data_IF_561791929931
#
_entry.id   IF_561791929931
#
_cell.length_a   1.000
_cell.length_b   1.000
_cell.length_c   1.000
_cell.angle_alpha   90.00
_cell.angle_beta   90.00
_cell.angle_gamma   90.00
#
_symmetry.space_group_name_H-M   'P 1'
#
loop_
_entity.id
_entity.type
_entity.pdbx_description
1 polymer ?
#
# COMPACT_ATOMS: atom_id res chain seq x y z
N UNK A 1 -3.04 -1.87 12.68
CA UNK A 1 -3.49 -0.78 13.54
C UNK A 1 -3.87 0.71 12.76
N UNK A 2 -4.79 1.25 12.55
CA UNK A 2 -4.98 2.28 12.16
C UNK A 2 -4.28 3.60 12.01
N UNK A 3 -4.02 4.32 11.20
CA UNK A 3 -3.18 4.99 11.34
C UNK A 3 -3.97 6.41 11.21
N UNK A 4 -4.47 7.55 12.03
CA UNK A 4 -5.21 8.59 11.44
C UNK A 4 -4.15 9.60 11.08
N UNK A 5 -4.17 10.53 10.26
CA UNK A 5 -3.06 11.27 9.72
C UNK A 5 -4.45 12.94 9.04
N UNK A 6 -5.36 12.19 9.67
CA UNK A 6 -6.39 13.67 9.05
C UNK A 6 -6.00 15.42 9.37
N UNK A 7 -5.06 15.36 10.51
CA UNK A 7 -5.05 16.30 11.23
C UNK A 7 -4.09 16.93 10.54
N UNK A 8 -2.58 15.85 10.49
CA UNK A 8 -1.54 16.59 9.44
C UNK A 8 -1.35 17.31 8.00
N UNK A 9 -3.46 16.80 7.54
CA UNK A 9 -3.68 17.54 6.10
C UNK A 9 -4.66 18.44 6.46
N UNK A 10 -4.86 18.75 7.70
CA UNK A 10 -6.56 19.83 7.54
C UNK A 10 -5.35 21.33 7.07
N UNK A 11 -4.80 21.17 6.53
CA UNK A 11 -4.07 22.43 5.61
C UNK A 11 -3.76 22.23 4.75
N UNK A 12 -4.27 22.93 3.34
CA UNK A 12 -3.71 22.68 2.10
C UNK A 12 -2.59 23.32 1.54
N UNK A 13 -1.49 23.22 2.38
CA UNK A 13 -0.02 23.47 2.13
C UNK A 13 0.57 22.44 1.62
N UNK A 14 1.21 22.85 0.29
CA UNK A 14 1.91 21.68 -0.21
C UNK A 14 3.30 21.04 0.34
N UNK A 15 3.76 21.87 1.99
CA UNK A 15 4.69 20.90 2.80
C UNK A 15 3.77 19.82 3.01
N UNK A 16 2.38 19.92 3.88
CA UNK A 16 1.80 18.89 4.41
C UNK A 16 1.82 17.76 3.78
N UNK A 17 2.27 17.78 2.23
CA UNK A 17 2.06 16.46 1.21
C UNK A 17 3.71 15.60 1.60
N UNK A 18 4.06 16.90 1.72
CA UNK A 18 5.44 16.21 2.17
C UNK A 18 6.14 15.46 3.32
N UNK A 19 5.11 16.25 4.13
CA UNK A 19 5.43 15.57 5.70
C UNK A 19 4.73 14.20 5.66
N UNK A 20 3.78 13.51 4.64
CA UNK A 20 3.03 12.48 4.52
C UNK A 20 4.20 11.10 4.04
N UNK A 21 5.07 12.17 3.24
CA UNK A 21 5.95 10.92 2.08
C UNK A 21 6.69 10.45 3.36
N UNK A 22 7.49 11.54 4.04
CA UNK A 22 8.23 11.08 4.93
C UNK A 22 8.15 10.23 6.19
N UNK A 23 6.63 10.31 6.51
CA UNK A 23 6.22 9.23 7.99
C UNK A 23 6.60 8.51 8.06
N UNK A 24 7.07 7.24 9.27
CA UNK A 24 7.36 6.00 9.15
C UNK A 24 6.26 5.00 9.20
N UNK A 25 5.44 5.40 10.33
CA UNK A 25 4.33 4.62 10.93
C UNK A 25 3.00 4.46 9.43
N UNK A 26 3.39 3.11 9.32
CA UNK A 26 2.53 2.44 7.89
C UNK A 26 2.58 3.12 6.90
N UNK A 27 3.93 3.84 6.78
CA UNK A 27 3.98 4.16 5.04
C UNK A 27 4.31 2.96 4.12
N UNK A 28 4.45 3.45 2.64
CA UNK A 28 4.78 2.77 1.57
C UNK A 28 6.41 2.22 2.13
N UNK A 29 6.99 3.36 2.68
CA UNK A 29 8.56 2.63 3.03
C UNK A 29 8.79 1.97 3.92
N UNK A 30 7.94 1.87 5.06
CA UNK A 30 7.96 0.52 5.79
C UNK A 30 7.43 -1.12 5.00
N UNK A 31 6.15 -0.85 4.01
CA UNK A 31 5.68 -2.18 3.64
C UNK A 31 6.94 -2.69 2.66
N UNK A 32 7.64 -1.51 1.52
CA UNK A 32 8.50 -2.06 0.45
C UNK A 32 9.87 -1.97 0.65
N UNK A 33 10.05 -1.88 1.90
CA UNK A 33 11.69 -1.53 2.19
C UNK A 33 12.49 -2.98 1.93
N UNK A 34 12.22 -3.70 2.46
CA UNK A 34 12.30 -5.47 2.41
C UNK A 34 12.78 -5.62 0.92
N UNK A 35 11.34 -5.57 0.60
CA UNK A 35 11.59 -5.84 -1.12
C UNK A 35 12.30 -5.44 -2.32
N UNK A 36 12.42 -4.04 -2.11
CA UNK A 36 13.67 -2.70 -2.28
C UNK A 36 15.30 -3.49 -2.11
N UNK A 37 15.40 -3.75 -0.72
CA UNK A 37 16.75 -3.97 -0.08
C UNK A 37 16.51 -5.20 -1.37
N UNK A 38 15.71 -6.75 -1.01
CA UNK A 38 16.50 -7.49 -1.86
C UNK A 38 16.42 -7.30 -3.08
N UNK A 39 15.84 -6.76 -4.03
CA UNK A 39 15.49 -6.65 -5.24
C UNK A 39 16.69 -5.70 -5.49
N UNK A 40 17.08 -4.97 -5.13
CA UNK A 40 18.96 -4.28 -5.56
C UNK A 40 19.74 -4.57 -5.10
N UNK A 41 20.19 -5.85 -3.43
CA UNK A 41 20.74 -6.74 -3.39
C UNK A 41 21.10 -7.42 -5.05
N UNK A 42 20.24 -8.08 -5.79
CA UNK A 42 19.60 -8.93 -7.04
C UNK A 42 20.34 -8.53 -7.88
N UNK A 43 19.59 -7.15 -8.01
CA UNK A 43 20.50 -6.09 -9.31
C UNK A 43 21.78 -6.14 -8.89
N UNK A 44 22.92 -5.50 -7.83
CA UNK A 44 23.90 -5.72 -7.96
C UNK A 44 24.66 -6.96 -8.07
N UNK A 45 24.17 -8.15 -7.58
CA UNK A 45 24.83 -8.82 -8.03
C UNK A 45 24.98 -9.27 -9.59
N UNK A 46 23.73 -9.03 -10.21
CA UNK A 46 24.12 -8.78 -11.55
C UNK A 46 24.56 -8.47 -12.65
N UNK A 47 25.06 -7.21 -11.65
CA UNK A 47 25.85 -5.73 -12.17
C UNK A 47 27.15 -6.15 -12.06
N UNK A 48 27.48 -7.00 -10.65
CA UNK A 48 29.16 -7.34 -10.68
C UNK A 48 29.58 -8.65 -11.43
N UNK A 49 28.30 -9.34 -11.15
CA UNK A 49 28.75 -10.55 -12.34
C UNK A 49 29.02 -10.19 -14.11
N UNK A 50 27.98 -9.00 -14.41
CA UNK A 50 28.61 -8.50 -15.82
C UNK A 50 29.77 -7.83 -15.97
N UNK A 51 29.73 -6.84 -14.53
CA UNK A 51 31.23 -6.13 -14.58
C UNK A 51 32.27 -6.84 -14.62
N UNK A 52 32.73 -7.65 -13.43
CA UNK A 52 33.59 -8.16 -13.16
C UNK A 52 34.32 -9.85 -13.68
N UNK A 53 33.11 -10.65 -14.29
CA UNK A 53 32.96 -12.29 -14.89
C UNK A 53 32.96 -12.27 -15.91
N UNK A 54 32.27 -11.21 -16.47
CA UNK A 54 32.02 -11.74 -18.10
C UNK A 54 33.35 -10.91 -18.84
N UNK A 55 33.12 -11.72 -20.01
CA UNK A 55 34.84 -11.11 -21.05
C UNK A 55 33.62 -10.42 -22.32
N UNK A 56 34.46 -9.13 -22.81
CA UNK A 56 33.59 -8.58 -24.15
C UNK A 56 33.17 -8.92 -24.96
N UNK A 57 32.70 -10.22 -25.38
CA UNK A 57 32.10 -10.67 -26.03
C UNK A 57 31.01 -11.04 -25.33
N UNK A 58 30.87 -12.07 -23.98
CA UNK A 58 29.97 -12.37 -23.34
C UNK A 58 29.01 -11.15 -22.79
N UNK A 59 29.21 -10.00 -22.67
CA UNK A 59 29.15 -8.58 -22.43
C UNK A 59 27.98 -8.11 -23.55
N UNK A 60 28.57 -8.32 -24.74
CA UNK A 60 27.56 -8.03 -25.69
C UNK A 60 26.89 -9.22 -26.13
N UNK A 61 26.41 -9.99 -25.87
CA UNK A 61 25.67 -11.66 -25.96
C UNK A 61 24.71 -11.07 -24.46
N UNK A 62 24.95 -11.01 -23.27
CA UNK A 62 24.40 -10.26 -22.29
C UNK A 62 23.72 -9.29 -22.48
N UNK A 63 23.75 -8.16 -23.36
CA UNK A 63 23.29 -6.71 -23.64
C UNK A 63 22.13 -7.68 -24.72
N UNK A 64 22.58 -8.32 -25.48
CA UNK A 64 21.34 -8.54 -26.54
C UNK A 64 20.04 -9.35 -25.59
N UNK A 65 20.28 -10.23 -24.93
CA UNK A 65 19.73 -11.28 -23.83
C UNK A 65 18.76 -9.92 -23.34
N UNK A 66 19.28 -9.01 -22.60
CA UNK A 66 18.69 -7.84 -21.68
C UNK A 66 17.81 -6.91 -22.77
N UNK A 67 18.15 -6.85 -23.69
CA UNK A 67 17.13 -5.76 -24.70
C UNK A 67 16.08 -6.86 -25.17
N UNK A 68 16.71 -7.91 -25.48
CA UNK A 68 15.33 -9.07 -26.09
C UNK A 68 14.17 -9.38 -24.53
N UNK A 69 14.73 -9.48 -23.10
CA UNK A 69 13.58 -9.26 -22.27
C UNK A 69 12.79 -7.81 -22.06
N UNK A 70 13.73 -6.62 -21.99
CA UNK A 70 13.00 -5.60 -21.21
C UNK A 70 11.50 -5.07 -22.93
N UNK A 71 12.29 -5.78 -24.14
CA UNK A 71 10.94 -5.94 -25.30
C UNK A 71 9.78 -6.29 -24.76
N UNK A 72 9.59 -7.55 -24.14
CA UNK A 72 8.57 -8.62 -23.29
C UNK A 72 8.07 -8.25 -22.72
N UNK A 73 8.89 -7.11 -21.76
CA UNK A 73 8.12 -6.36 -20.56
C UNK A 73 7.14 -5.21 -20.77
N UNK A 74 6.85 -4.48 -21.93
CA UNK A 74 6.12 -3.69 -22.74
C UNK A 74 4.83 -4.26 -22.52
N UNK A 75 4.48 -5.60 -23.33
CA UNK A 75 3.44 -6.66 -23.53
C UNK A 75 2.41 -6.42 -22.21
N UNK A 76 2.81 -6.86 -21.17
CA UNK A 76 1.81 -6.51 -19.84
C UNK A 76 1.69 -5.41 -19.37
N UNK A 77 0.19 -4.94 -19.41
CA UNK A 77 -0.35 -3.33 -18.79
C UNK A 77 -0.53 -3.65 -17.10
N UNK A 78 0.98 -3.54 -16.87
CA UNK A 78 0.85 -4.28 -15.34
C UNK A 78 -0.07 -2.73 -14.42
N UNK A 79 -0.08 -1.71 -15.09
CA UNK A 79 -0.43 -0.11 -14.37
C UNK A 79 -1.92 -0.63 -14.08
N UNK A 80 -2.16 -0.61 -15.49
CA UNK A 80 -4.11 -0.87 -15.68
C UNK A 80 -4.44 -1.85 -14.66
N UNK A 81 -3.69 -3.08 -14.84
CA UNK A 81 -3.91 -4.64 -13.87
C UNK A 81 -4.12 -4.21 -12.30
N UNK A 82 -2.99 -3.54 -12.09
CA UNK A 82 -2.94 -2.85 -10.38
C UNK A 82 -4.13 -2.38 -10.46
N UNK A 83 -4.11 -1.15 -11.12
CA UNK A 83 -5.57 -0.36 -10.93
C UNK A 83 -6.56 -0.80 -10.68
N UNK A 84 -7.08 -1.63 -11.26
CA UNK A 84 -8.11 -2.53 -11.24
C UNK A 84 -8.23 -3.60 -9.60
N UNK A 85 -7.05 -3.67 -9.64
CA UNK A 85 -7.01 -5.30 -7.92
C UNK A 85 -7.17 -3.72 -6.80
N UNK A 86 -6.15 -2.65 -6.84
CA UNK A 86 -6.67 -2.23 -5.75
C UNK A 86 -7.98 -1.47 -5.90
N UNK A 87 -8.54 -0.96 -6.83
CA UNK A 87 -10.21 0.11 -6.91
C UNK A 87 -10.80 -1.41 -5.90
N UNK A 88 -11.02 -2.81 -6.85
CA UNK A 88 -12.04 -3.89 -5.40
C UNK A 88 -11.70 -3.83 -4.33
N UNK A 89 -9.87 -4.11 -4.13
CA UNK A 89 -9.22 -4.26 -2.43
C UNK A 89 -10.14 -2.95 -1.84
N UNK A 90 -10.00 -2.06 -2.24
CA UNK A 90 -10.44 -0.97 -1.68
C UNK A 90 -11.92 -0.41 -1.48
N UNK A 91 -12.66 -1.12 -2.27
CA UNK A 91 -14.23 -1.28 -2.42
C UNK A 91 -14.45 -2.11 -1.33
N UNK A 92 -13.94 -3.00 -1.39
CA UNK A 92 -14.27 -4.43 -0.48
C UNK A 92 -14.13 -3.87 1.35
N UNK A 93 -12.98 -3.40 1.48
CA UNK A 93 -12.54 -3.03 2.82
C UNK A 93 -13.52 -2.07 3.07
N UNK A 94 -14.21 -0.60 2.02
CA UNK A 94 -15.08 -0.08 2.09
C UNK A 94 -16.84 0.09 2.98
N UNK A 95 -16.93 -1.90 2.24
CA UNK A 95 -17.56 -2.75 2.71
C UNK A 95 -17.79 -3.60 3.85
N UNK A 96 -16.72 -3.57 3.84
CA UNK A 96 -16.37 -4.03 5.35
C UNK A 96 -16.67 -3.29 6.43
N UNK A 97 -16.06 -2.18 6.42
CA UNK A 97 -15.81 -1.33 7.73
C UNK A 97 -17.52 -0.64 8.12
N UNK A 98 -18.04 -0.43 6.52
CA UNK A 98 -19.45 0.18 6.81
C UNK A 98 -20.47 -1.17 7.19
N UNK A 99 -20.15 -2.20 7.18
CA UNK A 99 -21.23 -3.17 8.08
C UNK A 99 -20.51 -3.67 9.36
N UNK A 100 -20.11 -2.57 10.04
CA UNK A 100 -19.80 -2.89 11.62
C UNK A 100 -20.84 -2.73 12.11
N UNK A 101 -21.01 -3.66 12.91
CA UNK A 101 -22.38 -3.38 13.53
C UNK A 101 -22.02 -2.74 15.28
N UNK A 102 -22.51 -0.95 14.88
CA UNK A 102 -22.33 -0.36 15.84
C UNK A 102 -23.52 -0.44 16.82
N UNK A 103 -23.67 -0.25 17.86
CA UNK A 103 -24.90 -0.28 18.91
C UNK A 103 -25.47 0.54 19.58
N UNK A 104 -24.54 1.87 18.45
CA UNK A 104 -25.14 3.45 18.72
C UNK A 104 -26.95 3.77 18.57
N UNK A 105 -27.16 3.26 17.31
CA UNK A 105 -28.56 3.55 17.20
C UNK A 105 -29.61 2.33 17.91
N UNK A 106 -29.27 0.98 18.25
CA UNK A 106 -29.83 0.23 19.12
C UNK A 106 -30.23 1.07 20.68
N UNK A 107 -28.74 1.58 21.23
CA UNK A 107 -28.83 2.06 22.37
C UNK A 107 -29.04 3.45 22.72
N UNK A 108 -29.46 4.48 21.12
CA UNK A 108 -30.63 5.05 21.19
C UNK A 108 -32.14 4.55 21.41
N UNK A 109 -32.56 3.65 21.00
CA UNK A 109 -33.85 3.45 20.61
C UNK A 109 -33.88 2.56 22.27
N UNK A 110 -33.24 1.77 23.08
CA UNK A 110 -33.46 1.34 24.06
C UNK A 110 -33.78 2.44 24.94
N UNK A 111 -32.45 3.82 25.09
CA UNK A 111 -32.47 4.70 26.05
C UNK A 111 -33.91 5.87 26.01
N UNK A 112 -34.56 5.74 24.65
CA UNK A 112 -35.19 6.94 24.26
C UNK A 112 -36.84 5.92 25.09
N UNK A 113 -37.24 4.97 24.49
CA UNK A 113 -38.61 3.62 25.03
C UNK A 113 -38.37 3.19 26.25
N UNK A 114 -37.08 2.87 26.94
CA UNK A 114 -37.24 1.85 27.89
C UNK A 114 -36.85 3.31 29.49
N UNK A 115 -38.06 4.31 30.00
CA UNK A 115 -37.70 4.55 31.07
C UNK A 115 -38.15 3.81 32.52
N UNK A 116 -37.07 3.89 33.26
CA UNK A 116 -37.55 4.10 35.09
C UNK A 116 -37.11 4.80 35.63
N UNK A 117 -38.61 5.01 36.29
CA UNK A 117 -39.02 5.68 37.85
C UNK A 117 -38.61 4.74 38.92
N UNK A 118 -38.61 3.70 38.86
CA UNK A 118 -38.05 2.90 40.25
C UNK A 118 -37.49 1.21 40.34
N UNK A 119 -37.21 1.70 41.36
CA UNK A 119 -35.49 0.38 42.08
C UNK A 119 -36.10 -0.87 40.72
N UNK A 120 -35.64 -1.22 39.64
CA UNK A 120 -34.68 -1.97 39.11
C UNK A 120 -35.01 -2.33 38.03
N UNK A 121 -34.17 -1.59 36.68
CA UNK A 121 -34.08 -1.65 35.53
C UNK A 121 -32.41 -2.39 35.63
N UNK A 122 -32.39 -3.85 34.86
CA UNK A 122 -31.27 -4.16 34.54
C UNK A 122 -31.13 -4.01 33.04
#
# INVERSE_FOLDING_TARGET
MTISYNLDISSSSSWSFMKIVFRWKGSIWKSVLTELCIWTVFYYIVFCFYRFLLDANQQRDFALLANHVDSKLEYIPLTFMLGFFVTIVVDRWKNIFANIGFVDNAAFFVSSYVRGTMKRPK
#
